data_IF_193624656776
#
_entry.id   IF_193624656776
#
_cell.length_a   1.000
_cell.length_b   1.000
_cell.length_c   1.000
_cell.angle_alpha   90.00
_cell.angle_beta   90.00
_cell.angle_gamma   90.00
#
_symmetry.space_group_name_H-M   'P 1'
#
loop_
_entity.id
_entity.type
_entity.pdbx_description
1 polymer ?
#
# COMPACT_ATOMS: atom_id res chain seq x y z
N UNK A 1 -0.70 -6.19 -31.31
CA UNK A 1 1.06 -5.62 -30.34
C UNK A 1 0.79 -7.15 -29.83
N UNK A 2 1.95 -7.82 -30.07
CA UNK A 2 2.31 -8.93 -28.69
C UNK A 2 2.26 -8.18 -27.21
N UNK A 3 1.60 -8.64 -26.16
CA UNK A 3 1.78 -7.98 -25.27
C UNK A 3 2.74 -8.85 -24.45
N UNK A 4 3.71 -8.04 -23.64
CA UNK A 4 4.91 -8.60 -22.88
C UNK A 4 3.82 -9.77 -21.93
N UNK A 5 4.93 -10.63 -21.64
CA UNK A 5 4.70 -11.79 -20.50
C UNK A 5 4.80 -11.50 -19.12
N UNK A 6 3.93 -11.74 -18.20
CA UNK A 6 4.71 -10.83 -17.12
C UNK A 6 6.21 -11.58 -16.11
N UNK A 7 6.98 -12.64 -16.58
CA UNK A 7 8.51 -12.16 -16.66
C UNK A 7 9.05 -11.39 -17.83
N UNK A 8 8.72 -10.85 -18.65
CA UNK A 8 9.33 -9.39 -19.45
C UNK A 8 8.72 -8.57 -18.55
N UNK A 9 7.53 -7.99 -18.39
CA UNK A 9 7.33 -7.31 -17.46
C UNK A 9 8.08 -6.91 -16.38
N UNK A 10 8.46 -8.38 -15.70
CA UNK A 10 8.92 -8.19 -14.51
C UNK A 10 10.74 -7.75 -14.31
N UNK A 11 11.45 -8.73 -15.73
CA UNK A 11 12.36 -8.10 -16.37
C UNK A 11 12.52 -6.53 -16.56
N UNK A 12 11.86 -6.09 -17.28
CA UNK A 12 11.82 -4.78 -17.82
C UNK A 12 11.99 -3.76 -16.60
N UNK A 13 11.49 -3.78 -15.55
CA UNK A 13 11.20 -2.71 -14.02
C UNK A 13 12.45 -3.47 -13.39
N UNK A 14 13.70 -4.77 -13.15
CA UNK A 14 14.39 -4.60 -12.76
C UNK A 14 15.59 -4.01 -13.57
N UNK A 15 15.49 -4.11 -15.12
CA UNK A 15 16.57 -3.37 -15.77
C UNK A 15 16.05 -1.99 -16.03
N UNK A 16 15.47 -1.52 -16.04
CA UNK A 16 15.28 0.45 -15.59
C UNK A 16 15.06 0.67 -13.91
N UNK A 17 15.61 -0.16 -13.14
CA UNK A 17 16.12 -0.18 -11.50
C UNK A 17 17.45 -0.18 -11.86
N UNK A 18 18.04 -1.39 -12.64
CA UNK A 18 19.65 -1.39 -12.61
C UNK A 18 20.36 0.09 -13.19
N UNK A 19 19.17 0.77 -14.38
CA UNK A 19 19.88 2.24 -15.17
C UNK A 19 19.19 2.93 -14.53
N UNK A 20 18.75 2.96 -13.37
CA UNK A 20 18.30 3.82 -12.30
C UNK A 20 17.65 4.90 -13.43
N UNK A 21 16.55 4.77 -13.89
CA UNK A 21 15.51 5.32 -14.86
C UNK A 21 14.76 6.52 -14.04
N UNK A 22 15.00 7.16 -13.03
CA UNK A 22 14.44 8.08 -12.84
C UNK A 22 13.68 7.58 -11.26
N UNK A 23 12.96 8.34 -10.64
CA UNK A 23 12.35 8.22 -9.25
C UNK A 23 11.28 7.49 -8.96
N UNK A 24 10.58 6.73 -10.22
CA UNK A 24 9.82 5.53 -9.94
C UNK A 24 10.66 4.38 -10.34
N UNK A 25 11.99 4.26 -10.10
CA UNK A 25 12.88 2.82 -10.11
C UNK A 25 13.63 2.95 -9.14
N UNK A 26 13.62 3.64 -7.93
CA UNK A 26 13.89 3.56 -6.94
C UNK A 26 13.72 2.55 -6.10
N UNK A 27 14.53 1.54 -5.44
CA UNK A 27 14.75 0.26 -4.93
C UNK A 27 13.63 0.59 -3.81
N UNK A 28 13.40 1.60 -3.29
CA UNK A 28 12.67 2.06 -1.66
C UNK A 28 11.16 2.19 -2.53
N UNK A 29 10.66 2.89 -3.45
CA UNK A 29 9.79 2.85 -4.34
C UNK A 29 9.23 1.23 -4.73
N UNK A 30 10.05 0.87 -5.52
CA UNK A 30 9.52 -0.46 -6.05
C UNK A 30 9.09 -1.36 -5.01
N UNK A 31 10.25 -1.39 -3.90
CA UNK A 31 9.94 -2.27 -2.81
C UNK A 31 8.18 -2.23 -1.80
N UNK A 32 8.24 -0.89 -1.98
CA UNK A 32 6.60 -0.02 -1.08
C UNK A 32 6.11 -0.48 -2.05
N UNK A 33 6.05 -0.95 -3.29
CA UNK A 33 4.78 -0.85 -4.01
C UNK A 33 4.27 -2.60 -4.28
N UNK A 34 5.46 -3.10 -4.34
CA UNK A 34 5.60 -4.77 -4.47
C UNK A 34 5.43 -5.74 -3.48
N UNK A 35 5.93 -5.09 -1.96
CA UNK A 35 6.16 -6.22 -1.01
C UNK A 35 7.09 -6.84 -1.55
N UNK A 36 8.13 -6.70 -2.36
CA UNK A 36 9.43 -7.40 -2.04
C UNK A 36 10.01 -6.79 -0.91
N UNK A 37 11.27 -7.35 -0.60
CA UNK A 37 11.84 -6.52 0.13
C UNK A 37 13.71 -5.89 -0.77
N UNK A 38 13.84 -5.02 -0.39
CA UNK A 38 14.89 -4.43 -0.89
C UNK A 38 16.21 -5.19 -1.36
N UNK A 39 16.63 -5.93 -0.10
CA UNK A 39 17.87 -6.87 -0.64
C UNK A 39 17.51 -8.03 -1.62
N UNK A 40 15.83 -8.26 -1.60
CA UNK A 40 15.69 -9.24 -2.72
C UNK A 40 15.52 -8.62 -4.13
N UNK A 41 14.96 -7.79 -4.09
CA UNK A 41 14.96 -6.68 -5.65
C UNK A 41 16.63 -6.57 -6.26
N UNK A 42 17.26 -6.70 -5.18
CA UNK A 42 18.96 -6.21 -5.61
C UNK A 42 19.73 -7.73 -6.05
N UNK A 43 19.34 -8.89 -5.25
CA UNK A 43 19.54 -10.44 -5.74
C UNK A 43 18.99 -10.73 -7.59
N UNK A 44 17.55 -10.17 -7.40
CA UNK A 44 16.98 -10.35 -9.04
C UNK A 44 17.74 -9.56 -10.05
N UNK A 45 18.14 -8.21 -9.34
CA UNK A 45 18.69 -7.59 -10.71
C UNK A 45 19.99 -8.13 -10.60
N UNK A 46 20.67 -8.51 -10.18
CA UNK A 46 22.40 -9.54 -10.69
C UNK A 46 21.93 -10.80 -11.38
N UNK A 47 21.07 -11.00 -10.77
CA UNK A 47 20.68 -12.67 -11.21
C UNK A 47 19.38 -12.56 -11.30
N UNK A 48 18.37 -12.12 -12.71
CA UNK A 48 16.99 -12.80 -13.32
C UNK A 48 17.01 -14.03 -13.09
N UNK A 49 17.86 -15.13 -13.17
CA UNK A 49 16.99 -16.32 -12.96
C UNK A 49 16.40 -16.94 -11.58
N UNK A 50 17.06 -16.30 -10.55
CA UNK A 50 16.82 -16.18 -9.15
C UNK A 50 15.08 -15.77 -9.01
N UNK A 51 14.53 -15.21 -10.27
CA UNK A 51 12.96 -14.51 -10.07
C UNK A 51 12.12 -15.75 -9.44
N UNK A 52 11.39 -15.56 -8.35
CA UNK A 52 10.10 -16.49 -8.54
C UNK A 52 9.22 -16.38 -8.82
N UNK A 53 8.11 -17.34 -9.51
CA UNK A 53 6.94 -16.72 -10.30
C UNK A 53 6.37 -15.63 -9.52
N UNK A 54 6.02 -15.80 -8.23
CA UNK A 54 4.92 -14.37 -7.07
C UNK A 54 5.68 -13.31 -7.81
N UNK A 55 7.68 -13.66 -7.37
CA UNK A 55 7.66 -12.03 -7.11
C UNK A 55 7.88 -11.57 -8.61
N UNK A 56 7.89 -12.71 -9.39
CA UNK A 56 7.68 -11.78 -11.44
C UNK A 56 6.34 -11.37 -11.45
N UNK A 57 5.05 -11.95 -10.64
CA UNK A 57 3.76 -11.37 -10.32
C UNK A 57 3.58 -10.07 -10.36
N UNK A 58 4.03 -9.86 -8.70
CA UNK A 58 4.87 -8.94 -7.90
C UNK A 58 5.10 -7.61 -8.97
N UNK A 59 6.15 -7.91 -9.45
CA UNK A 59 7.04 -6.59 -10.84
C UNK A 59 5.97 -6.13 -11.85
N UNK A 60 5.12 -7.31 -12.31
CA UNK A 60 4.29 -7.14 -13.53
C UNK A 60 3.02 -6.47 -13.45
N UNK A 61 2.87 -6.26 -11.98
CA UNK A 61 1.75 -5.50 -11.55
C UNK A 61 2.13 -3.98 -11.44
N UNK A 62 3.77 -3.81 -10.97
CA UNK A 62 4.30 -2.57 -11.20
C UNK A 62 4.11 -2.14 -11.97
N UNK A 63 5.08 -2.85 -12.95
CA UNK A 63 5.23 -2.64 -14.67
C UNK A 63 3.51 -1.83 -15.05
N UNK A 64 2.63 -2.63 -14.94
CA UNK A 64 1.33 -2.36 -15.11
C UNK A 64 0.65 -1.29 -14.78
N UNK A 65 1.02 -0.94 -13.35
CA UNK A 65 1.13 0.25 -12.92
C UNK A 65 1.42 1.75 -13.37
N UNK A 66 2.68 1.37 -13.62
CA UNK A 66 3.36 2.46 -14.31
C UNK A 66 2.98 3.18 -16.12
N UNK A 67 2.56 2.15 -16.34
CA UNK A 67 1.73 2.08 -17.82
C UNK A 67 0.61 2.27 -17.57
N UNK A 68 -0.09 2.50 -16.47
CA UNK A 68 -1.44 2.94 -16.16
C UNK A 68 -2.67 1.77 -16.93
N UNK A 69 -2.19 0.35 -16.71
CA UNK A 69 -2.94 -0.64 -17.73
C UNK A 69 -3.89 -0.90 -16.45
N UNK A 70 -5.30 -2.02 -16.87
CA UNK A 70 -6.56 -2.13 -16.16
C UNK A 70 -6.04 -2.80 -15.13
N UNK A 71 -4.96 -3.86 -14.87
CA UNK A 71 -3.93 -4.39 -14.07
C UNK A 71 -3.34 -3.43 -12.42
N UNK A 72 -2.80 -2.42 -12.97
CA UNK A 72 -2.38 -1.36 -12.84
C UNK A 72 -3.02 -0.49 -11.85
N UNK A 73 -4.22 -0.50 -12.29
CA UNK A 73 -5.04 0.74 -11.78
C UNK A 73 -6.01 -0.78 -10.36
N UNK A 74 -6.04 -1.84 -10.73
CA UNK A 74 -6.45 -2.84 -10.02
C UNK A 74 -5.54 -2.56 -8.46
N UNK A 75 -4.21 -3.00 -9.02
CA UNK A 75 -3.28 -2.58 -8.10
C UNK A 75 -3.15 -1.66 -6.82
N UNK A 76 -3.46 -0.13 -7.48
CA UNK A 76 -3.81 0.87 -7.06
C UNK A 76 -4.30 1.02 -6.11
N UNK A 77 -6.26 0.61 -6.56
CA UNK A 77 -7.30 0.07 -5.69
C UNK A 77 -7.23 -1.16 -4.85
N UNK A 78 -6.59 -2.02 -4.48
CA UNK A 78 -5.74 -2.78 -3.68
C UNK A 78 -4.39 -2.32 -2.61
N UNK A 79 -4.01 -1.26 -3.12
CA UNK A 79 -3.15 -0.77 -2.50
C UNK A 79 -3.86 0.37 -1.51
N UNK A 80 -4.74 1.06 -1.99
CA UNK A 80 -5.59 1.77 -1.50
C UNK A 80 -6.36 1.36 -0.10
N UNK A 81 -7.17 0.25 -0.66
CA UNK A 81 -7.98 -0.90 0.62
C UNK A 81 -6.61 -0.83 1.49
N UNK A 82 -5.89 -1.46 1.22
CA UNK A 82 -5.20 -1.71 2.35
C UNK A 82 -4.62 -0.98 3.33
N UNK A 83 -4.23 0.34 2.69
CA UNK A 83 -3.80 1.59 3.61
C UNK A 83 -5.11 2.58 4.36
N UNK A 84 -6.45 1.86 3.94
CA UNK A 84 -7.37 2.61 4.32
C UNK A 84 -7.74 1.05 5.72
N UNK A 85 -7.47 0.03 5.71
CA UNK A 85 -7.51 -0.89 6.74
C UNK A 85 -6.51 -0.87 8.14
N UNK A 86 -5.11 -0.49 7.48
CA UNK A 86 -3.70 -0.50 8.38
C UNK A 86 -4.35 1.06 9.38
N UNK A 87 -4.73 2.03 8.01
CA UNK A 87 -5.55 3.45 9.11
C UNK A 87 -6.42 3.04 10.25
N UNK A 88 -7.65 2.35 9.50
CA UNK A 88 -8.50 2.39 10.22
C UNK A 88 -8.12 1.61 11.91
N UNK A 89 -7.57 0.53 11.50
CA UNK A 89 -6.49 -0.43 12.86
C UNK A 89 -5.97 0.66 13.74
N UNK A 90 -5.29 1.43 13.25
CA UNK A 90 -4.44 2.17 14.03
C UNK A 90 -4.92 3.15 14.49
N UNK A 91 -6.11 3.70 14.19
CA UNK A 91 -6.67 5.14 14.74
C UNK A 91 -7.89 4.28 15.98
N UNK A 92 -8.46 3.13 15.27
CA UNK A 92 -9.27 2.47 16.28
C UNK A 92 -8.23 2.09 17.82
N UNK A 93 -6.64 2.11 17.61
CA UNK A 93 -5.82 1.17 18.80
C UNK A 93 -6.01 2.37 19.73
N UNK A 94 -5.26 4.00 19.03
CA UNK A 94 -4.91 4.69 19.76
C UNK A 94 -6.48 5.24 20.83
N UNK A 95 -7.30 5.50 20.02
CA UNK A 95 -8.56 5.61 20.55
C UNK A 95 -8.67 4.81 21.86
N UNK A 96 -8.72 3.44 21.83
CA UNK A 96 -8.94 2.63 22.97
C UNK A 96 -7.30 2.94 24.08
N UNK A 97 -6.39 3.13 23.50
CA UNK A 97 -5.11 3.21 24.35
C UNK A 97 -5.51 4.59 25.40
N UNK A 98 -5.97 5.78 24.78
CA UNK A 98 -6.57 7.02 25.25
C UNK A 98 -7.35 6.68 25.91
N UNK A 99 -8.55 5.63 25.79
CA UNK A 99 -9.92 6.10 26.62
C UNK A 99 -9.17 4.93 27.88
N UNK A 100 -8.41 3.98 27.72
CA UNK A 100 -8.00 3.22 29.01
C UNK A 100 -6.60 4.12 30.02
N UNK A 101 -6.10 4.97 28.97
CA UNK A 101 -5.38 6.17 30.01
C UNK A 101 -5.95 7.78 30.77
N UNK A 102 -6.97 7.52 30.01
CA UNK A 102 -8.01 8.68 30.55
C UNK A 102 -8.82 8.09 31.04
N UNK A 103 -8.75 9.14 32.70
CA UNK A 103 -10.39 9.26 33.37
C UNK A 103 -11.20 9.88 32.47
N UNK A 104 -12.23 9.46 32.16
CA UNK A 104 -13.35 9.58 31.26
C UNK A 104 -14.75 10.10 32.17
N UNK A 105 -15.60 10.86 31.86
CA UNK A 105 -16.94 10.80 32.49
C UNK A 105 -17.84 9.82 31.97
N UNK A 106 -18.75 9.60 32.53
CA UNK A 106 -19.66 8.96 31.89
C UNK A 106 -20.22 8.67 29.97
N UNK A 107 -20.42 10.44 30.18
CA UNK A 107 -20.96 11.04 28.61
C UNK A 107 -19.44 10.94 27.79
N UNK A 108 -18.87 10.81 28.13
CA UNK A 108 -17.85 10.84 27.22
C UNK A 108 -16.96 9.78 26.73
N UNK A 109 -17.31 8.66 27.82
CA UNK A 109 -16.56 7.64 27.96
C UNK A 109 -18.04 6.82 26.61
N UNK A 110 -19.26 6.92 26.75
CA UNK A 110 -20.45 6.61 25.77
C UNK A 110 -20.01 7.19 24.41
N UNK A 111 -19.65 8.61 24.05
CA UNK A 111 -19.35 8.67 22.70
C UNK A 111 -17.98 8.37 22.28
N UNK A 112 -17.32 8.26 23.02
CA UNK A 112 -15.58 7.82 22.76
C UNK A 112 -15.86 6.14 22.34
N UNK A 113 -16.94 5.41 22.57
CA UNK A 113 -17.56 4.21 22.68
C UNK A 113 -18.37 3.70 21.30
N UNK A 114 -19.28 4.84 21.05
CA UNK A 114 -19.45 5.18 19.63
C UNK A 114 -18.80 5.38 18.07
N UNK A 115 -17.58 6.31 18.87
CA UNK A 115 -16.69 6.81 17.58
C UNK A 115 -15.96 5.80 17.45
N UNK A 116 -15.29 4.81 18.16
CA UNK A 116 -14.76 3.38 18.37
C UNK A 116 -15.75 2.21 17.04
N UNK A 117 -16.96 2.67 18.01
CA UNK A 117 -17.81 1.80 16.54
C UNK A 117 -18.39 1.89 15.25
N UNK A 118 -17.96 3.44 15.20
CA UNK A 118 -18.34 3.86 13.63
C UNK A 118 -16.85 4.29 13.12
N UNK A 119 -15.90 4.04 13.63
CA UNK A 119 -14.34 3.99 12.72
C UNK A 119 -14.19 2.16 12.40
N UNK A 120 -15.22 1.14 13.02
CA UNK A 120 -14.29 -0.23 12.78
C UNK A 120 -15.52 -0.34 11.75
N UNK A 121 -16.82 0.41 11.41
CA UNK A 121 -17.94 -0.07 10.21
C UNK A 121 -16.71 -0.41 8.89
N UNK A 122 -16.96 -1.89 8.05
CA UNK A 122 -16.56 -1.68 7.25
C UNK A 122 -17.04 -0.48 6.18
N UNK A 123 -16.21 -0.11 5.68
CA UNK A 123 -16.31 1.63 4.47
C UNK A 123 -16.64 2.67 5.40
N UNK A 124 -16.23 2.58 6.36
CA UNK A 124 -16.41 3.42 7.36
C UNK A 124 -16.52 5.38 6.98
N UNK A 125 -17.66 5.91 7.01
CA UNK A 125 -17.99 7.27 6.46
C UNK A 125 -16.79 8.05 6.99
N UNK A 126 -17.15 7.78 8.46
CA UNK A 126 -16.02 8.56 9.53
C UNK A 126 -14.58 8.82 9.14
N UNK A 127 -14.16 7.40 8.68
CA UNK A 127 -12.49 7.50 8.26
C UNK A 127 -12.25 8.12 6.80
N UNK A 128 -13.38 7.77 5.51
CA UNK A 128 -13.14 8.82 4.93
C UNK A 128 -13.02 10.08 4.77
N UNK A 129 -14.14 10.89 5.54
CA UNK A 129 -14.31 12.19 6.14
C UNK A 129 -12.95 12.49 6.56
N UNK A 130 -12.46 11.58 7.43
CA UNK A 130 -10.86 12.72 8.64
C UNK A 130 -9.87 12.25 7.39
N UNK A 131 -9.99 11.42 6.15
CA UNK A 131 -8.64 10.82 5.46
C UNK A 131 -8.85 11.85 4.46
N UNK A 132 -10.30 12.36 3.91
CA UNK A 132 -10.13 13.90 2.89
C UNK A 132 -9.51 15.01 3.34
N UNK A 133 -10.23 15.02 5.06
CA UNK A 133 -9.56 16.59 5.66
C UNK A 133 -7.83 16.55 5.86
N UNK A 134 -7.68 15.52 6.38
CA UNK A 134 -6.58 15.65 6.34
C UNK A 134 -5.50 15.30 5.25
N UNK A 135 -6.21 14.86 4.05
CA UNK A 135 -5.29 14.75 3.01
C UNK A 135 -4.77 16.22 1.82
N UNK A 136 -5.99 17.07 2.24
CA UNK A 136 -5.41 18.10 1.03
C UNK A 136 -4.06 19.09 2.02
N UNK A 137 -3.43 18.87 2.92
CA UNK A 137 -2.15 19.05 3.30
C UNK A 137 -1.08 18.66 2.45
N UNK A 138 -0.55 18.57 0.96
CA UNK A 138 0.68 18.99 0.47
C UNK A 138 0.41 19.50 -0.66
#
# INVERSE_FOLDING_TARGET
MSSLTMTQKAEWVLDKARKKSGAAFQISKISKMTGISRPMIYKYMADPLLLTERSAEQLSYYYDELHKSIAGQMLQVQIARQRFKDTQARMVNMIKEAKEETQLDSYTEQVTDVLIMLLQKKDSELLHVLMEYLGDDE
#
